data_IF_285924921611
#
_entry.id   IF_285924921611
#
_cell.length_a   1.000
_cell.length_b   1.000
_cell.length_c   1.000
_cell.angle_alpha   90.00
_cell.angle_beta   90.00
_cell.angle_gamma   90.00
#
_symmetry.space_group_name_H-M   'P 1'
#
loop_
_entity.id
_entity.type
_entity.pdbx_description
1 polymer ?
#
# COMPACT_ATOMS: atom_id res chain seq x y z
N UNK A 1 38.85 8.33 42.59
CA UNK A 1 38.96 9.21 41.10
C UNK A 1 38.98 8.38 39.95
N UNK A 2 39.71 7.33 39.52
CA UNK A 2 40.00 7.05 38.75
C UNK A 2 38.73 5.88 38.58
N UNK A 3 38.09 5.24 39.38
CA UNK A 3 36.62 4.21 39.36
C UNK A 3 35.28 5.50 38.89
N UNK A 4 35.33 6.99 39.11
CA UNK A 4 34.34 7.65 37.90
C UNK A 4 34.90 7.95 36.81
N UNK A 5 36.50 8.18 36.31
CA UNK A 5 36.49 8.16 35.09
C UNK A 5 36.40 7.31 33.97
N UNK A 6 36.46 5.64 34.49
CA UNK A 6 36.10 4.42 34.05
C UNK A 6 34.56 4.49 33.15
N UNK A 7 34.04 4.88 34.53
CA UNK A 7 32.15 4.94 34.59
C UNK A 7 31.59 5.78 33.35
N UNK A 8 32.10 7.06 33.09
CA UNK A 8 32.45 8.22 32.70
C UNK A 8 33.01 7.88 31.26
N UNK A 9 33.42 7.44 30.92
CA UNK A 9 34.01 6.69 29.68
C UNK A 9 33.54 5.59 29.06
N UNK A 10 32.98 4.81 29.57
CA UNK A 10 31.97 3.70 29.28
C UNK A 10 30.34 4.21 28.98
N UNK A 11 30.24 5.15 29.18
CA UNK A 11 29.05 6.17 29.12
C UNK A 11 29.06 6.48 27.87
N UNK A 12 29.97 7.76 28.03
CA UNK A 12 30.22 7.98 26.59
C UNK A 12 30.29 6.97 25.10
N UNK A 13 31.11 6.24 25.26
CA UNK A 13 31.43 4.72 24.21
C UNK A 13 30.04 4.26 23.72
N UNK A 14 29.22 4.05 25.30
CA UNK A 14 27.66 3.13 24.53
C UNK A 14 26.56 4.57 23.98
N UNK A 15 26.62 5.82 24.53
CA UNK A 15 25.99 7.11 24.02
C UNK A 15 26.44 7.67 22.02
N UNK A 16 27.36 7.16 21.90
CA UNK A 16 28.15 7.02 20.68
C UNK A 16 27.28 6.03 19.48
N UNK A 17 27.66 4.63 20.50
CA UNK A 17 27.08 3.43 19.62
C UNK A 17 25.58 3.68 19.47
N UNK A 18 24.57 4.33 20.06
CA UNK A 18 23.41 4.36 19.65
C UNK A 18 22.63 5.57 18.63
N UNK A 19 23.60 6.25 18.38
CA UNK A 19 23.49 7.52 17.41
C UNK A 19 24.18 7.06 16.21
N UNK A 20 24.71 5.86 15.84
CA UNK A 20 25.04 5.04 14.63
C UNK A 20 24.12 4.12 14.19
N UNK A 21 22.78 3.82 14.63
CA UNK A 21 22.03 3.27 14.27
C UNK A 21 20.41 3.77 13.38
N UNK A 22 20.95 4.65 12.95
CA UNK A 22 19.73 5.93 11.93
C UNK A 22 19.64 5.63 10.38
N UNK A 23 20.63 5.21 10.06
CA UNK A 23 21.14 5.46 8.60
C UNK A 23 21.70 3.84 8.01
N UNK A 24 20.62 2.97 7.92
CA UNK A 24 20.91 1.88 7.55
C UNK A 24 20.70 1.16 6.66
N UNK A 25 18.73 1.81 6.33
CA UNK A 25 18.46 0.64 5.32
C UNK A 25 18.79 0.92 3.66
N UNK A 26 19.89 1.96 3.07
CA UNK A 26 20.29 1.96 2.04
C UNK A 26 21.38 0.99 1.92
N UNK A 27 22.65 1.07 3.39
CA UNK A 27 23.64 0.46 3.16
C UNK A 27 23.05 -1.37 2.96
N UNK A 28 22.15 -1.56 4.03
CA UNK A 28 21.53 -3.10 3.90
C UNK A 28 20.98 -3.31 2.66
N UNK A 29 20.12 -2.72 1.48
CA UNK A 29 20.06 -3.10 0.71
C UNK A 29 20.72 -2.68 -0.74
N UNK A 30 21.85 -2.28 -0.36
CA UNK A 30 23.12 -1.79 -1.33
C UNK A 30 23.87 -3.39 -0.96
N UNK A 31 24.30 -3.70 0.38
CA UNK A 31 24.64 -5.15 0.11
C UNK A 31 24.02 -6.15 -0.33
N UNK A 32 22.97 -5.77 0.42
CA UNK A 32 22.27 -7.26 -0.22
C UNK A 32 22.12 -7.94 -1.96
N UNK A 33 21.91 -6.40 -2.61
CA UNK A 33 22.06 -5.93 -4.04
C UNK A 33 20.51 -6.35 -4.27
N UNK A 34 19.40 -6.62 -3.90
CA UNK A 34 18.32 -6.43 -3.78
C UNK A 34 17.34 -5.27 -2.95
N UNK A 35 16.37 -4.82 -3.82
CA UNK A 35 15.51 -4.23 -3.06
C UNK A 35 14.36 -4.92 -2.73
N UNK A 36 13.76 -5.53 -1.11
CA UNK A 36 12.57 -6.25 -1.03
C UNK A 36 11.58 -5.18 -0.57
N UNK A 37 10.43 -5.01 -2.03
CA UNK A 37 9.18 -4.50 -1.60
C UNK A 37 8.37 -5.25 -1.22
N UNK A 38 7.24 -5.00 -0.20
CA UNK A 38 6.41 -5.26 0.34
C UNK A 38 5.01 -5.00 -1.06
N UNK A 39 4.24 -5.59 -1.60
CA UNK A 39 3.39 -5.45 -2.49
C UNK A 39 2.07 -6.47 -2.06
N UNK A 40 1.07 -6.02 -2.99
CA UNK A 40 -0.18 -6.97 -2.29
C UNK A 40 0.11 -8.40 -2.85
N UNK A 41 -0.10 -8.55 -4.07
CA UNK A 41 0.00 -9.96 -4.75
C UNK A 41 -1.02 -10.35 -5.37
N UNK A 42 -2.07 -10.30 -5.38
CA UNK A 42 -3.53 -10.19 -5.56
C UNK A 42 -4.19 -9.12 -5.93
N UNK A 43 -4.24 -7.76 -6.00
CA UNK A 43 -4.63 -6.69 -6.78
C UNK A 43 -4.61 -6.53 -8.37
N UNK A 44 -5.62 -6.64 -9.04
CA UNK A 44 -4.71 -5.94 -10.29
C UNK A 44 -4.85 -4.70 -10.31
N UNK A 45 -3.92 -3.67 -11.02
CA UNK A 45 -3.47 -2.68 -11.45
C UNK A 45 -2.83 -2.06 -10.21
N UNK A 46 -2.95 -2.42 -9.03
CA UNK A 46 -1.74 -2.42 -8.05
C UNK A 46 -0.60 -3.13 -8.10
N UNK A 47 -0.46 -4.54 -7.73
CA UNK A 47 0.18 -5.33 -7.52
C UNK A 47 -0.02 -6.79 -7.87
N UNK A 48 0.24 -7.33 -8.45
CA UNK A 48 -0.64 -8.84 -9.33
C UNK A 48 0.42 -9.56 -10.17
N UNK A 49 1.44 -10.92 -9.18
CA UNK A 49 2.22 -11.61 -10.53
C UNK A 49 0.79 -12.18 -11.38
N UNK A 50 1.61 -12.57 -12.32
CA UNK A 50 0.85 -13.29 -13.67
C UNK A 50 1.24 -14.45 -13.60
N UNK A 51 0.68 -15.51 -14.65
CA UNK A 51 1.27 -17.12 -14.74
C UNK A 51 2.34 -17.87 -14.87
N UNK A 52 3.26 -16.56 -15.37
CA UNK A 52 4.83 -16.57 -15.36
C UNK A 52 5.61 -16.19 -14.03
N UNK A 53 5.01 -15.44 -12.95
CA UNK A 53 5.48 -14.94 -11.97
C UNK A 53 6.18 -13.59 -11.89
N UNK A 54 6.13 -12.34 -13.31
CA UNK A 54 5.93 -10.93 -13.51
C UNK A 54 5.12 -10.51 -12.93
N UNK A 55 5.82 -9.13 -12.13
CA UNK A 55 4.84 -8.61 -11.34
C UNK A 55 4.34 -7.32 -12.09
N UNK A 56 3.10 -6.61 -12.07
CA UNK A 56 2.80 -5.49 -13.04
C UNK A 56 1.79 -4.85 -11.83
N UNK A 57 1.70 -3.53 -12.22
CA UNK A 57 0.82 -2.58 -11.83
C UNK A 57 1.85 -1.17 -10.95
N UNK A 58 0.59 -0.52 -10.38
CA UNK A 58 1.12 0.77 -10.04
C UNK A 58 2.50 0.28 -8.94
N UNK A 59 2.00 -0.26 -7.65
CA UNK A 59 3.10 0.03 -6.52
C UNK A 59 4.26 -0.83 -7.11
N UNK A 60 3.97 -1.76 -8.23
CA UNK A 60 5.27 -2.75 -8.63
C UNK A 60 6.03 -1.59 -9.59
N UNK A 61 5.62 -0.66 -10.14
CA UNK A 61 6.39 0.22 -11.24
C UNK A 61 7.46 1.17 -10.27
N UNK A 62 6.41 1.63 -9.32
CA UNK A 62 7.05 2.18 -7.75
C UNK A 62 8.40 1.35 -7.57
N UNK A 63 7.75 0.25 -7.46
CA UNK A 63 9.84 -0.39 -6.81
C UNK A 63 9.98 -0.74 -7.85
N UNK A 64 9.96 -1.08 -8.58
CA UNK A 64 11.07 -1.12 -10.29
C UNK A 64 11.93 0.27 -10.28
N UNK A 65 11.06 1.68 -10.12
CA UNK A 65 11.53 3.07 -10.07
C UNK A 65 13.05 3.11 -8.91
N UNK A 66 12.14 2.77 -7.81
CA UNK A 66 12.99 3.02 -6.84
C UNK A 66 14.31 1.97 -6.76
N UNK A 67 14.08 0.77 -7.17
CA UNK A 67 15.43 -0.08 -7.69
C UNK A 67 16.34 0.23 -8.57
N UNK A 68 15.81 0.89 -9.98
CA UNK A 68 16.43 1.57 -10.84
C UNK A 68 17.65 2.82 -10.50
N UNK A 69 16.90 4.00 -9.08
CA UNK A 69 17.52 4.34 -8.40
C UNK A 69 18.50 4.34 -7.80
N UNK A 70 18.76 3.26 -7.29
CA UNK A 70 19.87 2.77 -6.18
C UNK A 70 20.32 2.00 -7.11
N UNK A 71 19.94 1.36 -7.72
CA UNK A 71 20.95 -0.13 -8.68
C UNK A 71 21.28 0.47 -10.23
N UNK A 72 20.79 1.58 -10.78
CA UNK A 72 20.69 1.72 -11.58
C UNK A 72 19.96 0.23 -13.00
N UNK A 73 19.67 -0.84 -12.51
CA UNK A 73 18.53 -1.99 -12.58
C UNK A 73 17.39 -2.12 -12.11
N UNK A 74 16.13 -1.87 -12.67
CA UNK A 74 14.81 -1.67 -12.25
C UNK A 74 14.31 -3.20 -12.13
N UNK A 75 15.18 -4.49 -12.35
CA UNK A 75 15.23 -5.68 -11.82
C UNK A 75 15.53 -6.14 -10.43
N UNK A 76 16.34 -5.18 -9.99
CA UNK A 76 16.90 -5.72 -8.39
C UNK A 76 15.71 -5.25 -7.46
N UNK A 77 15.20 -6.13 -7.80
CA UNK A 77 13.84 -5.63 -6.69
C UNK A 77 12.82 -7.02 -6.61
N UNK A 78 12.75 -7.68 -5.05
CA UNK A 78 11.97 -8.70 -4.73
C UNK A 78 10.78 -8.81 -4.45
N UNK A 79 9.32 -8.73 -5.00
CA UNK A 79 8.26 -8.55 -4.13
C UNK A 79 7.93 -9.80 -3.29
N UNK A 80 7.57 -9.35 -1.89
CA UNK A 80 6.89 -10.21 -1.17
C UNK A 80 5.67 -9.71 -0.98
N UNK A 81 4.21 -10.62 -1.22
CA UNK A 81 3.11 -10.79 -1.20
C UNK A 81 2.73 -10.40 0.38
N UNK A 82 2.15 -9.76 0.90
CA UNK A 82 1.68 -9.06 2.23
C UNK A 82 0.29 -9.20 2.19
N UNK A 83 -0.54 -9.73 2.93
CA UNK A 83 -2.22 -9.62 3.84
C UNK A 83 -2.02 -7.82 4.24
N UNK A 84 -2.91 -7.59 4.07
CA UNK A 84 -3.21 -6.20 4.97
C UNK A 84 -2.91 -6.40 6.20
N UNK A 85 -3.17 -7.41 6.76
CA UNK A 85 -2.55 -7.26 8.67
C UNK A 85 -1.36 -7.49 8.91
N UNK A 86 -0.56 -8.11 8.27
CA UNK A 86 0.79 -8.46 8.04
C UNK A 86 1.84 -7.24 7.51
N UNK A 87 1.57 -6.67 6.65
CA UNK A 87 2.36 -5.70 6.20
C UNK A 87 2.87 -4.55 6.89
N UNK A 88 2.05 -4.20 7.74
CA UNK A 88 2.79 -3.23 9.13
C UNK A 88 4.24 -3.92 9.49
N UNK A 89 4.16 -5.16 9.80
CA UNK A 89 4.43 -6.30 10.99
C UNK A 89 5.79 -6.52 10.31
N UNK A 90 5.68 -6.93 8.59
CA UNK A 90 6.97 -6.88 8.18
C UNK A 90 8.23 -5.78 7.32
N UNK A 91 7.24 -4.41 7.37
CA UNK A 91 7.85 -3.57 7.43
C UNK A 91 8.63 -2.74 8.77
N UNK A 92 7.96 -3.07 9.69
CA UNK A 92 8.56 -2.77 11.04
C UNK A 92 10.10 -4.08 11.04
N UNK A 93 9.68 -5.27 10.86
CA UNK A 93 10.80 -5.84 11.14
C UNK A 93 11.82 -5.83 10.59
N UNK A 94 11.86 -5.54 9.09
CA UNK A 94 12.86 -5.37 8.03
C UNK A 94 12.70 -6.18 7.23
N UNK A 95 11.57 -7.33 7.51
CA UNK A 95 11.43 -7.96 6.23
C UNK A 95 10.94 -7.68 4.86
N UNK A 96 10.65 -6.26 4.35
CA UNK A 96 10.68 -5.34 3.50
C UNK A 96 11.39 -4.12 3.84
N UNK A 97 12.07 -3.33 2.70
CA UNK A 97 13.08 -2.01 2.31
C UNK A 97 11.57 -1.18 2.34
N UNK A 98 10.45 -1.73 1.88
CA UNK A 98 9.74 -0.43 1.37
C UNK A 98 8.04 -0.96 1.21
N UNK A 99 7.08 -0.54 2.03
CA UNK A 99 6.05 -1.26 2.31
C UNK A 99 5.11 0.13 0.54
N UNK A 100 5.24 -0.43 -0.39
CA UNK A 100 4.14 -0.44 -1.81
C UNK A 100 2.90 -1.20 -1.95
N UNK A 101 1.73 -0.91 -0.97
CA UNK A 101 0.72 -2.01 -1.26
C UNK A 101 -0.66 -1.37 -1.20
N UNK A 102 -1.00 -1.28 -1.63
CA UNK A 102 -2.44 0.25 -1.73
C UNK A 102 -2.33 0.43 -0.20
N UNK A 103 -1.69 0.80 0.59
CA UNK A 103 -1.96 1.53 1.63
C UNK A 103 -2.28 2.91 1.94
N UNK A 104 -3.26 3.16 2.78
CA UNK A 104 -3.92 4.22 2.78
C UNK A 104 -2.84 4.86 3.95
N UNK A 105 -2.52 5.95 3.90
CA UNK A 105 -2.20 7.12 4.72
C UNK A 105 -2.91 7.61 5.49
N UNK A 106 -3.04 6.97 7.28
CA UNK A 106 -3.80 7.60 7.90
C UNK A 106 -3.15 7.91 9.34
N UNK A 107 -3.37 8.98 10.57
CA UNK A 107 -2.95 9.47 11.59
C UNK A 107 -2.25 8.15 12.48
N UNK A 108 -3.31 7.58 12.63
CA UNK A 108 -2.88 6.20 13.03
C UNK A 108 -1.47 5.43 12.60
N UNK A 109 -1.66 5.12 11.51
CA UNK A 109 -0.43 4.48 10.55
C UNK A 109 0.75 5.13 10.58
N UNK A 110 0.63 6.81 10.70
CA UNK A 110 2.10 7.26 10.31
C UNK A 110 2.16 7.42 11.91
N UNK A 111 1.20 8.03 12.58
CA UNK A 111 1.81 8.37 14.22
C UNK A 111 2.39 7.10 14.99
N UNK A 112 1.48 6.26 15.18
CA UNK A 112 0.99 5.21 16.18
C UNK A 112 1.80 3.96 15.49
N UNK A 113 2.18 3.49 14.63
CA UNK A 113 2.93 2.40 13.67
C UNK A 113 4.21 3.02 13.68
N UNK A 114 4.43 4.32 13.80
CA UNK A 114 5.86 4.60 13.26
C UNK A 114 6.50 4.40 11.93
N UNK A 115 5.40 4.80 10.87
CA UNK A 115 5.63 4.76 9.54
C UNK A 115 5.77 6.15 9.08
N UNK A 116 6.95 6.23 7.89
CA UNK A 116 6.97 7.58 7.23
C UNK A 116 6.09 7.25 5.52
N UNK A 117 5.23 7.76 5.46
CA UNK A 117 4.29 7.95 3.84
C UNK A 117 5.21 8.87 3.12
N UNK A 118 5.51 8.66 2.07
CA UNK A 118 6.46 9.12 1.12
C UNK A 118 5.66 10.04 0.33
N UNK A 119 4.30 9.69 0.01
CA UNK A 119 3.21 10.30 -0.85
C UNK A 119 2.18 10.09 -0.91
N UNK A 120 1.23 10.55 -2.15
CA UNK A 120 -0.13 9.93 -2.33
C UNK A 120 0.19 9.47 -3.30
N UNK A 121 0.26 8.11 -4.23
CA UNK A 121 0.29 7.89 -5.80
C UNK A 121 -1.31 7.64 -6.24
N UNK A 122 -1.80 7.31 -5.55
CA UNK A 122 -3.38 6.84 -5.71
C UNK A 122 -4.84 7.58 -4.77
N UNK A 123 -5.37 8.20 -4.69
CA UNK A 123 -6.34 8.87 -4.13
C UNK A 123 -7.55 8.11 -4.29
N UNK A 124 -8.35 7.24 -3.69
CA UNK A 124 -9.27 6.16 -3.75
C UNK A 124 -10.09 6.65 -2.80
N UNK A 125 -11.17 5.79 -2.83
CA UNK A 125 -12.26 5.41 -1.98
C UNK A 125 -13.16 4.68 -1.69
N UNK A 126 -13.62 4.10 -0.81
CA UNK A 126 -14.21 2.99 -0.32
C UNK A 126 -15.62 2.73 -0.71
N UNK A 127 -16.25 2.00 -1.30
CA UNK A 127 -17.03 1.86 -1.65
C UNK A 127 -18.04 0.43 -1.58
N UNK A 128 -19.37 -0.22 -2.37
CA UNK A 128 -19.87 -1.36 -2.46
C UNK A 128 -19.97 -2.21 -3.34
N UNK A 129 -19.65 -3.59 -3.37
CA UNK A 129 -20.31 -4.10 -5.10
C UNK A 129 -21.73 -5.10 -4.14
N UNK A 130 -22.50 -5.16 -4.64
CA UNK A 130 -23.78 -5.90 -4.55
C UNK A 130 -24.24 -7.14 -6.09
N UNK A 131 -24.92 -7.81 -5.55
CA UNK A 131 -25.48 -8.42 -6.80
C UNK A 131 -26.73 -7.63 -7.72
N UNK A 132 -27.27 -7.40 -8.67
CA UNK A 132 -28.03 -6.57 -9.40
C UNK A 132 -29.26 -7.39 -9.06
N UNK A 133 -29.39 -8.75 -9.00
CA UNK A 133 -30.10 -9.44 -8.08
C UNK A 133 -30.78 -8.63 -6.62
N UNK A 134 -30.01 -8.10 -5.57
CA UNK A 134 -30.45 -7.83 -4.59
C UNK A 134 -31.06 -6.36 -4.50
N UNK A 135 -31.52 -6.11 -5.90
CA UNK A 135 -32.05 -4.63 -6.58
C UNK A 135 -31.94 -3.30 -5.36
N UNK A 136 -30.78 -3.27 -5.32
CA UNK A 136 -30.14 -2.00 -4.15
C UNK A 136 -29.73 -0.81 -5.29
N UNK A 137 -29.86 0.36 -4.92
CA UNK A 137 -29.07 1.05 -5.98
C UNK A 137 -28.64 2.13 -4.96
N UNK A 138 -28.63 2.00 -3.56
CA UNK A 138 -27.77 2.56 -2.76
C UNK A 138 -26.93 1.97 -1.22
N UNK A 139 -26.23 2.48 -0.96
CA UNK A 139 -25.27 1.95 0.26
C UNK A 139 -26.18 2.16 1.45
N UNK A 140 -27.46 2.77 0.92
CA UNK A 140 -28.25 3.08 2.93
C UNK A 140 -29.23 2.09 2.61
N UNK A 141 -29.53 1.65 1.50
CA UNK A 141 -30.82 0.23 1.14
C UNK A 141 -30.01 -0.86 1.70
N UNK A 142 -28.44 -0.85 2.22
CA UNK A 142 -27.81 -2.35 3.22
C UNK A 142 -28.41 -2.77 4.51
N UNK A 143 -29.08 -1.84 5.21
CA UNK A 143 -29.22 -2.25 6.48
C UNK A 143 -29.74 -3.82 6.56
N UNK A 144 -29.24 -4.45 7.60
CA UNK A 144 -29.34 -5.30 7.84
C UNK A 144 -28.43 -6.64 7.07
N UNK A 145 -27.68 -6.24 6.21
CA UNK A 145 -27.19 -7.06 4.92
C UNK A 145 -26.09 -7.40 5.65
N UNK A 146 -25.77 -8.63 5.19
CA UNK A 146 -24.01 -9.16 5.39
C UNK A 146 -23.22 -9.10 4.55
N UNK A 147 -22.16 -8.35 5.13
CA UNK A 147 -20.83 -7.55 4.75
C UNK A 147 -19.88 -8.12 4.47
N UNK A 148 -19.27 -8.56 2.91
CA UNK A 148 -17.95 -9.34 3.38
C UNK A 148 -16.56 -7.97 3.23
N UNK A 149 -16.05 -8.23 4.19
CA UNK A 149 -14.68 -7.24 3.93
C UNK A 149 -13.35 -7.89 4.38
N UNK A 150 -12.41 -7.45 4.24
CA UNK A 150 -10.65 -7.98 4.61
C UNK A 150 -10.49 -7.46 5.87
N UNK A 151 -10.06 -7.97 6.77
CA UNK A 151 -9.63 -7.38 8.38
C UNK A 151 -8.62 -6.92 8.40
N UNK A 152 -8.44 -5.84 9.31
CA UNK A 152 -6.94 -5.26 9.41
C UNK A 152 -6.71 -4.26 7.95
N UNK A 153 -7.88 -3.35 7.62
CA UNK A 153 -8.03 -1.99 6.80
C UNK A 153 -8.61 -1.08 7.29
N UNK A 154 -8.49 0.02 6.41
CA UNK A 154 -9.51 1.29 6.95
C UNK A 154 -10.67 0.94 6.62
N UNK A 155 -11.43 0.25 5.35
CA UNK A 155 -12.32 -0.19 5.13
C UNK A 155 -13.71 -1.00 6.03
N UNK A 156 -12.80 -1.67 7.02
CA UNK A 156 -12.70 -2.79 8.26
C UNK A 156 -13.73 -1.56 9.12
N UNK A 157 -13.00 -0.49 9.18
CA UNK A 157 -13.23 0.57 10.56
C UNK A 157 -14.21 1.23 9.73
N UNK A 158 -14.03 1.47 8.58
CA UNK A 158 -15.25 2.67 8.01
C UNK A 158 -16.40 1.92 7.63
N UNK A 159 -16.69 0.59 7.71
CA UNK A 159 -17.87 0.22 7.11
C UNK A 159 -18.60 0.18 8.54
N UNK A 160 -17.87 0.07 9.71
CA UNK A 160 -18.32 0.06 11.15
C UNK A 160 -19.22 1.73 11.41
N UNK A 161 -18.25 2.35 11.31
CA UNK A 161 -18.69 4.01 11.15
C UNK A 161 -19.80 4.13 10.36
N UNK A 162 -19.64 4.17 9.35
CA UNK A 162 -20.46 4.49 8.33
C UNK A 162 -22.19 3.48 8.45
N UNK A 163 -22.06 2.82 8.63
CA UNK A 163 -22.98 1.78 9.84
C UNK A 163 -24.21 2.65 10.57
N UNK A 164 -23.20 2.70 11.80
CA UNK A 164 -23.11 3.49 12.75
C UNK A 164 -24.05 4.75 12.77
N UNK A 165 -23.36 5.54 11.68
CA UNK A 165 -23.72 6.94 11.33
C UNK A 165 -24.63 7.36 10.89
N UNK A 166 -25.15 6.19 10.10
CA UNK A 166 -26.87 6.07 9.30
C UNK A 166 -27.61 5.09 10.06
N UNK A 167 -27.56 4.82 11.55
CA UNK A 167 -28.42 4.39 12.39
C UNK A 167 -28.81 2.61 11.62
N UNK A 168 -27.76 2.44 10.66
CA UNK A 168 -28.14 1.20 10.24
C UNK A 168 -27.54 -0.46 11.02
N UNK A 169 -28.20 -1.14 10.80
CA UNK A 169 -27.76 -2.83 11.44
C UNK A 169 -26.77 -3.04 10.40
N UNK A 170 -25.34 -3.51 11.00
CA UNK A 170 -24.64 -4.17 9.82
C UNK A 170 -24.18 -5.84 10.62
N UNK A 171 -24.08 -6.64 9.77
CA UNK A 171 -23.69 -8.02 9.83
C UNK A 171 -22.17 -8.53 8.96
N UNK A 172 -21.04 -7.83 10.07
CA UNK A 172 -20.05 -8.20 9.47
C UNK A 172 -19.29 -9.41 8.87
N UNK A 173 -19.41 -9.71 8.06
CA UNK A 173 -18.47 -10.99 7.66
C UNK A 173 -16.77 -10.77 7.01
N UNK A 174 -15.80 -10.73 8.31
CA UNK A 174 -14.17 -10.59 8.04
C UNK A 174 -13.50 -11.71 7.40
N UNK A 175 -12.42 -11.82 7.10
CA UNK A 175 -11.83 -12.55 6.06
C UNK A 175 -10.19 -11.85 6.17
N UNK A 176 -9.66 -12.75 6.27
CA UNK A 176 -8.16 -12.80 6.01
C UNK A 176 -7.58 -12.18 5.36
N UNK A 177 -7.85 -12.49 4.25
CA UNK A 177 -7.12 -12.28 2.69
C UNK A 177 -8.86 -11.71 2.06
N UNK A 178 -8.04 -10.46 1.00
CA UNK A 178 -9.21 -9.86 -0.04
C UNK A 178 -9.75 -11.17 -1.11
N UNK A 179 -9.35 -12.15 -1.22
CA UNK A 179 -9.21 -13.60 -2.16
C UNK A 179 -10.05 -14.55 -1.43
N UNK A 180 -10.26 -14.37 -0.01
CA UNK A 180 -11.69 -15.15 0.41
C UNK A 180 -12.66 -14.36 0.56
N UNK A 181 -12.46 -13.23 0.77
CA UNK A 181 -13.83 -12.33 0.81
C UNK A 181 -14.79 -12.10 -0.51
N UNK A 182 -13.65 -12.06 -1.63
CA UNK A 182 -14.25 -12.18 -2.68
C UNK A 182 -14.94 -13.51 -3.38
N UNK A 183 -14.07 -14.69 -2.93
CA UNK A 183 -14.82 -15.60 -2.69
C UNK A 183 -16.28 -16.30 -1.97
N UNK A 184 -15.92 -16.04 -0.81
CA UNK A 184 -17.66 -16.07 0.30
C UNK A 184 -18.44 -14.66 -0.43
N UNK A 185 -18.60 -13.92 -1.33
CA UNK A 185 -19.34 -12.99 -1.97
C UNK A 185 -19.66 -13.56 -2.87
N UNK A 186 -19.07 -14.17 -3.75
CA UNK A 186 -19.66 -14.80 -5.43
C UNK A 186 -19.97 -15.93 -4.97
N UNK A 187 -20.10 -16.97 -3.83
CA UNK A 187 -20.57 -18.02 -3.44
C UNK A 187 -22.34 -17.69 -2.19
N UNK A 188 -22.38 -16.38 -2.45
CA UNK A 188 -23.61 -16.06 -1.69
C UNK A 188 -23.70 -16.35 -0.52
N UNK A 189 -22.62 -15.98 0.07
CA UNK A 189 -22.28 -15.65 1.77
C UNK A 189 -22.40 -14.43 2.75
N UNK A 190 -22.51 -13.40 1.49
CA UNK A 190 -22.49 -11.83 1.93
C UNK A 190 -23.41 -10.85 0.73
N UNK A 191 -24.26 -10.30 1.30
CA UNK A 191 -25.34 -9.51 0.32
C UNK A 191 -24.06 -8.63 -0.18
N UNK A 192 -23.30 -8.12 0.20
CA UNK A 192 -22.25 -7.10 -0.26
C UNK A 192 -21.12 -7.50 0.32
N UNK A 193 -20.12 -6.75 -0.79
CA UNK A 193 -18.54 -6.79 -0.53
C UNK A 193 -18.24 -5.37 -0.66
N UNK A 194 -17.28 -5.02 0.60
CA UNK A 194 -16.52 -3.76 0.28
C UNK A 194 -15.12 -3.82 0.18
N UNK A 195 -14.69 -2.63 0.08
CA UNK A 195 -12.92 -2.07 -0.24
C UNK A 195 -13.37 -1.04 -1.07
N UNK A 196 -12.21 -1.08 -1.15
CA UNK A 196 -11.14 0.61 -2.20
C UNK A 196 -12.10 0.54 -3.38
N UNK A 197 -12.65 1.39 -4.09
CA UNK A 197 -13.25 1.74 -5.39
C UNK A 197 -12.41 1.24 -6.44
N UNK A 198 -10.81 1.51 -6.20
CA UNK A 198 -9.99 0.86 -7.41
C UNK A 198 -10.10 -0.81 -7.00
N UNK A 199 -10.16 -1.31 -5.78
CA UNK A 199 -9.89 -2.65 -5.52
C UNK A 199 -11.51 -3.51 -5.69
N UNK A 200 -12.67 -2.86 -6.00
CA UNK A 200 -13.87 -3.33 -6.30
C UNK A 200 -13.96 -3.78 -7.67
N UNK A 201 -13.35 -2.71 -8.76
CA UNK A 201 -13.22 -2.85 -9.93
C UNK A 201 -12.57 -3.91 -10.45
N UNK A 202 -10.97 -4.06 -9.77
CA UNK A 202 -9.95 -5.26 -9.79
C UNK A 202 -11.45 -6.51 -9.38
N UNK A 203 -11.32 -6.60 -8.15
CA UNK A 203 -11.77 -7.77 -7.66
C UNK A 203 -13.02 -8.12 -8.57
N UNK A 204 -14.11 -7.62 -9.16
CA UNK A 204 -15.31 -7.97 -9.85
C UNK A 204 -14.65 -8.54 -11.36
N UNK A 205 -13.70 -7.97 -12.34
CA UNK A 205 -13.35 -9.16 -12.65
C UNK A 205 -12.85 -10.34 -13.17
N UNK A 206 -12.92 -10.65 -11.32
CA UNK A 206 -12.70 -12.46 -10.89
C UNK A 206 -13.73 -12.61 -10.74
N UNK A 207 -15.00 -12.36 -10.64
CA UNK A 207 -16.32 -13.12 -10.25
C UNK A 207 -17.32 -14.10 -11.19
N UNK A 208 -17.67 -14.71 -11.21
CA UNK A 208 -17.85 -15.98 -12.09
C UNK A 208 -18.78 -15.40 -13.66
N UNK A 209 -19.55 -14.30 -12.92
CA UNK A 209 -20.80 -13.91 -13.79
C UNK A 209 -20.08 -12.16 -13.60
N UNK A 210 -19.09 -11.53 -14.25
CA UNK A 210 -18.93 -10.05 -13.96
C UNK A 210 -20.45 -8.93 -14.04
N UNK A 211 -21.32 -9.58 -15.06
CA UNK A 211 -22.55 -8.56 -15.29
C UNK A 211 -23.50 -8.75 -14.31
N UNK A 212 -23.82 -9.45 -13.34
CA UNK A 212 -23.76 -9.43 -12.52
C UNK A 212 -24.57 -8.92 -11.08
N UNK A 213 -23.15 -8.41 -10.99
CA UNK A 213 -22.78 -7.17 -10.45
C UNK A 213 -22.71 -5.99 -10.40
N UNK A 214 -22.78 -4.89 -9.62
CA UNK A 214 -22.95 -3.57 -9.66
C UNK A 214 -21.98 -2.95 -8.45
N UNK A 215 -21.45 -1.96 -8.91
CA UNK A 215 -20.69 -1.08 -8.01
C UNK A 215 -21.74 -0.08 -7.32
N UNK A 216 -22.09 0.17 -6.32
CA UNK A 216 -22.52 1.45 -5.86
C UNK A 216 -21.91 2.51 -6.21
N UNK A 217 -22.92 3.81 -6.36
CA UNK A 217 -22.04 4.84 -6.72
C UNK A 217 -21.30 5.75 -5.54
N UNK A 218 -22.21 5.25 -4.48
CA UNK A 218 -21.60 5.75 -2.60
C UNK A 218 -19.96 5.70 -2.60
N UNK A 219 -19.45 6.87 -2.59
CA UNK A 219 -17.92 6.51 -1.72
C UNK A 219 -18.28 7.31 -0.41
N UNK A 220 -17.97 6.53 0.66
CA UNK A 220 -18.00 6.21 1.80
C UNK A 220 -16.49 6.81 2.67
N UNK A 221 -15.62 6.97 2.10
CA UNK A 221 -13.97 6.95 2.84
C UNK A 221 -13.14 8.22 1.93
N UNK A 222 -12.12 8.45 2.25
CA UNK A 222 -10.97 8.91 1.53
C UNK A 222 -9.99 8.18 1.88
N UNK A 223 -9.52 7.58 0.95
CA UNK A 223 -8.07 6.68 0.74
C UNK A 223 -6.57 7.14 -0.07
N UNK A 224 -6.53 8.13 1.10
CA UNK A 224 -5.22 8.69 0.19
C UNK A 224 -3.99 6.91 0.37
N UNK A 225 -3.39 6.47 -0.99
CA UNK A 225 -2.91 5.28 -1.29
C UNK A 225 -1.36 6.03 -1.32
N UNK A 226 -0.47 5.38 -0.95
CA UNK A 226 0.66 5.56 -0.93
C UNK A 226 2.23 4.78 -0.15
N UNK A 227 3.24 4.64 -0.99
CA UNK A 227 4.21 3.75 0.02
C UNK A 227 4.83 4.36 1.53
N UNK A 228 5.16 3.95 1.99
CA UNK A 228 5.55 3.70 3.17
C UNK A 228 6.72 3.08 3.95
N UNK A 229 7.16 3.91 4.33
CA UNK A 229 8.87 3.41 5.38
C UNK A 229 8.89 3.25 6.90
N UNK A 230 10.34 3.22 7.50
CA UNK A 230 9.82 2.94 9.01
C UNK A 230 10.35 4.47 9.01
N UNK A 231 10.24 4.76 10.60
CA UNK A 231 10.42 5.76 10.96
C UNK A 231 12.29 5.80 11.20
N UNK A 232 12.83 6.83 11.43
CA UNK A 232 14.32 7.06 11.76
C UNK A 232 15.14 6.80 11.07
N UNK A 233 14.88 6.82 9.68
CA UNK A 233 15.92 6.70 8.42
C UNK A 233 15.86 7.72 7.53
N UNK A 234 16.33 9.15 7.65
CA UNK A 234 15.56 9.90 7.16
C UNK A 234 16.33 9.86 5.67
N UNK A 235 17.07 9.74 5.53
CA UNK A 235 17.92 9.21 4.17
C UNK A 235 16.98 8.34 2.91
N UNK A 236 17.15 6.82 3.54
CA UNK A 236 16.10 6.39 3.27
C UNK A 236 14.31 6.96 2.64
N UNK A 237 13.97 7.43 4.18
CA UNK A 237 12.91 8.32 3.49
C UNK A 237 13.02 9.25 2.16
N UNK A 238 14.16 10.08 2.24
CA UNK A 238 14.37 10.93 1.18
C UNK A 238 14.19 10.04 0.24
N UNK A 239 15.02 9.24 -0.53
CA UNK A 239 15.20 8.50 -1.44
C UNK A 239 14.12 7.44 -1.72
N UNK A 240 12.94 6.88 -1.27
CA UNK A 240 11.73 6.72 -1.44
C UNK A 240 10.88 8.01 -1.95
N UNK A 241 11.05 9.05 -0.98
CA UNK A 241 10.12 10.02 -1.49
C UNK A 241 10.33 10.87 -2.98
N UNK A 242 11.70 11.13 -3.43
CA UNK A 242 12.22 12.03 -4.37
C UNK A 242 12.12 11.30 -5.47
N UNK A 243 11.87 9.32 -5.37
CA UNK A 243 11.86 8.55 -6.67
C UNK A 243 10.17 8.93 -6.62
N UNK A 244 9.28 8.20 -5.64
CA UNK A 244 7.82 9.02 -6.10
C UNK A 244 8.02 10.29 -6.81
N UNK A 245 8.42 11.31 -6.10
CA UNK A 245 7.98 12.94 -6.71
C UNK A 245 8.72 13.00 -8.51
N UNK A 246 9.91 12.04 -8.67
CA UNK A 246 10.52 11.81 -9.86
C UNK A 246 9.28 11.02 -10.47
N UNK A 247 8.51 10.12 -10.53
CA UNK A 247 7.76 9.53 -11.61
C UNK A 247 6.43 10.52 -11.91
N UNK A 248 6.00 11.27 -10.70
CA UNK A 248 5.22 12.30 -10.47
C UNK A 248 5.47 13.52 -11.58
N UNK A 249 6.67 13.96 -11.57
CA UNK A 249 6.92 15.07 -12.04
C UNK A 249 7.31 14.36 -13.89
N UNK A 250 7.64 13.18 -14.21
CA UNK A 250 7.81 12.77 -15.35
C UNK A 250 6.61 12.39 -15.82
N UNK A 251 5.60 11.96 -15.69
CA UNK A 251 4.22 12.14 -15.84
C UNK A 251 3.97 13.29 -15.89
N UNK A 252 3.59 14.44 -15.41
CA UNK A 252 3.32 15.69 -15.51
C UNK A 252 4.19 16.38 -16.78
N UNK A 253 5.07 15.87 -17.42
CA UNK A 253 6.55 16.53 -18.13
C UNK A 253 6.17 15.65 -19.41
N UNK A 254 4.82 14.64 -19.62
CA UNK A 254 5.08 13.50 -20.32
C UNK A 254 6.52 12.82 -20.70
N UNK A 255 6.88 12.21 -19.82
CA UNK A 255 8.25 11.80 -20.33
C UNK A 255 7.59 10.11 -19.92
N UNK A 256 7.93 9.21 -20.92
CA UNK A 256 7.84 8.05 -20.88
C UNK A 256 9.07 7.25 -21.36
N UNK A 257 8.84 5.70 -20.97
CA UNK A 257 9.42 4.58 -21.34
C UNK A 257 10.39 5.09 -23.10
N UNK A 258 8.91 5.20 -23.85
CA UNK A 258 9.31 4.95 -25.50
C UNK A 258 10.16 6.88 -25.37
N UNK A 259 10.26 7.52 -24.65
CA UNK A 259 10.29 8.90 -25.17
C UNK A 259 11.63 9.03 -23.98
N UNK A 260 12.03 8.88 -23.04
CA UNK A 260 12.84 9.21 -22.05
C UNK A 260 14.47 9.78 -22.36
N UNK A 261 14.85 8.87 -23.73
CA UNK A 261 16.21 8.81 -24.00
C UNK A 261 16.28 10.29 -25.21
N UNK A 262 15.60 11.03 -25.45
CA UNK A 262 15.33 11.98 -26.19
C UNK A 262 14.76 13.27 -25.03
N UNK A 263 14.20 12.88 -24.25
CA UNK A 263 13.89 13.64 -23.09
C UNK A 263 15.18 14.66 -22.33
N UNK A 264 16.15 13.37 -22.21
CA UNK A 264 17.27 13.75 -21.62
C UNK A 264 17.74 15.13 -22.50
N UNK A 265 17.67 14.97 -23.61
CA UNK A 265 18.09 15.96 -24.72
C UNK A 265 17.38 17.15 -24.65
N UNK A 266 16.72 17.27 -24.04
CA UNK A 266 15.66 18.82 -23.64
C UNK A 266 16.35 19.64 -23.24
N UNK A 267 16.12 20.93 -23.92
CA UNK A 267 16.66 22.57 -23.65
C UNK A 267 15.77 22.80 -22.07
N UNK A 268 14.68 22.45 -22.17
CA UNK A 268 13.63 22.66 -21.10
C UNK A 268 14.23 21.85 -19.67
N UNK A 269 14.63 23.52 -18.93
CA UNK A 269 15.08 23.07 -17.54
C UNK A 269 14.28 22.57 -16.48
N UNK A 270 12.81 22.31 -16.94
CA UNK A 270 12.07 21.25 -15.84
C UNK A 270 12.32 19.71 -16.40
N UNK A 271 12.61 19.07 -17.47
CA UNK A 271 13.36 17.93 -17.94
C UNK A 271 14.63 17.51 -17.15
#
# INVERSE_FOLDING_TARGET
MKSVVIRAALAAVLGIAASAASAQTLNTVKQRGVLNCGSNGTLAGFGLPDSQGRWAGLDVDFCKALAAAIFNDANKVKFVPLTAKDRFTALQSGEVDVLARNTTWTSSRDTSLGLNFTGINYYDGQGFMVRKALKVNSALELNDAAVCVQQGTTTELNLSDYFRANKMKLKTVTFATATEAIKAYDAGRCDAYTTDASGLAGERLRLANVNDHIILSEIISKEPLGPAVRHGDDQWFDIVKWTHFAMVNAEELGITQGNVDDQKKSDNPDV
#
